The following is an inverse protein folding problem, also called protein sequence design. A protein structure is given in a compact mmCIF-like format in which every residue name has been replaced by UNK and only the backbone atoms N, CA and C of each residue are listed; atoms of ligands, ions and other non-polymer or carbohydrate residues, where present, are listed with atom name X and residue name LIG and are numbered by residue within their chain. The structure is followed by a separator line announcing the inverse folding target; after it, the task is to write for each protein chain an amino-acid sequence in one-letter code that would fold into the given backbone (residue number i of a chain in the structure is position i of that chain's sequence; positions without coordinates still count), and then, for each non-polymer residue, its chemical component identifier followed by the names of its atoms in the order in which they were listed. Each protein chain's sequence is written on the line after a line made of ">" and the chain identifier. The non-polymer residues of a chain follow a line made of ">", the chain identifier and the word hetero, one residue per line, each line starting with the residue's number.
data_IF_617876624380
#
_entry.id   IF_617876624380
#
_cell.length_a   1.000
_cell.length_b   1.000
_cell.length_c   1.000
_cell.angle_alpha   90.00
_cell.angle_beta   90.00
_cell.angle_gamma   90.00
#
_symmetry.space_group_name_H-M   'P 1'
#
loop_
_entity.id
_entity.type
_entity.pdbx_description
1 polymer ?
#
# COMPACT_ATOMS: atom_id res chain seq x y z
N UNK A 1 -0.23 -2.84 -8.54
CA UNK A 1 -1.11 -4.09 -8.78
C UNK A 1 -0.06 -5.08 -9.64
N UNK A 2 0.70 -4.83 -11.04
CA UNK A 2 1.65 -5.87 -11.25
C UNK A 2 3.04 -6.94 -10.47
N UNK A 3 2.63 -5.47 -9.32
CA UNK A 3 3.71 -6.60 -8.45
C UNK A 3 2.78 -7.57 -7.51
N UNK A 4 1.87 -7.19 -7.59
CA UNK A 4 0.62 -8.21 -6.53
C UNK A 4 0.20 -9.36 -7.20
N UNK A 5 0.27 -9.18 -9.03
CA UNK A 5 0.17 -10.26 -9.52
C UNK A 5 1.23 -11.26 -9.80
N UNK A 6 2.32 -10.69 -10.41
CA UNK A 6 3.43 -11.12 -10.04
C UNK A 6 3.58 -12.49 -8.91
N UNK A 7 3.31 -12.13 -7.63
CA UNK A 7 3.88 -12.59 -6.39
C UNK A 7 2.85 -13.77 -6.07
N UNK A 8 1.07 -13.38 -6.11
CA UNK A 8 0.25 -13.94 -5.94
C UNK A 8 0.10 -15.74 -7.08
N UNK A 9 1.03 -15.24 -8.09
CA UNK A 9 1.17 -16.99 -8.26
C UNK A 9 2.06 -17.53 -8.00
N UNK A 10 2.63 -17.12 -6.81
CA UNK A 10 3.89 -17.95 -5.69
C UNK A 10 3.48 -18.55 -4.71
N UNK A 11 2.51 -17.72 -3.61
CA UNK A 11 1.84 -17.83 -2.42
C UNK A 11 0.86 -16.87 -1.81
N UNK A 12 0.09 -16.88 -1.22
CA UNK A 12 -0.94 -15.95 -0.73
C UNK A 12 -0.35 -15.11 0.08
N UNK A 13 -1.00 -13.49 -0.58
CA UNK A 13 0.07 -12.19 0.19
C UNK A 13 -1.21 -11.59 1.04
N UNK A 14 -0.37 -11.00 1.64
CA UNK A 14 -1.21 -10.18 2.58
C UNK A 14 -0.82 -8.45 2.20
N UNK A 15 -1.93 -7.69 2.24
CA UNK A 15 -1.70 -6.32 1.50
C UNK A 15 -2.40 -5.76 2.69
N UNK A 16 -1.60 -4.45 2.96
CA UNK A 16 -1.86 -3.37 3.73
C UNK A 16 -2.25 -1.95 2.56
N UNK A 17 -3.59 -1.38 2.54
CA UNK A 17 -3.78 -0.45 1.81
C UNK A 17 -4.28 0.90 2.84
N UNK A 18 -2.98 1.82 2.35
CA UNK A 18 -2.91 3.36 3.64
C UNK A 18 -3.95 4.14 2.90
N UNK A 19 -4.77 4.72 3.62
CA UNK A 19 -5.59 5.50 3.26
C UNK A 19 -6.58 4.84 2.16
N UNK A 20 -7.49 3.73 2.37
CA UNK A 20 -7.91 3.20 1.65
C UNK A 20 -9.54 3.96 0.95
N UNK A 21 -9.71 5.02 1.45
CA UNK A 21 -10.90 5.58 0.67
C UNK A 21 -12.11 4.93 0.42
N UNK A 22 -12.66 4.95 -0.42
CA UNK A 22 -13.68 3.84 -0.74
C UNK A 22 -13.47 2.14 -0.66
N UNK A 23 -12.24 1.91 -0.62
CA UNK A 23 -11.85 0.90 -0.19
C UNK A 23 -11.63 0.29 -1.72
N UNK A 24 -11.34 0.81 -2.47
CA UNK A 24 -11.78 -0.11 -4.20
C UNK A 24 -10.22 -0.72 -4.63
N UNK A 25 -8.93 -0.08 -4.33
CA UNK A 25 -7.61 -0.91 -4.00
C UNK A 25 -7.90 -2.19 -3.15
N UNK A 26 -8.31 -1.93 -2.01
CA UNK A 26 -8.51 -3.66 -1.37
C UNK A 26 -9.60 -3.74 -2.23
N UNK A 27 -10.32 -3.86 -2.62
CA UNK A 27 -11.00 -4.89 -3.67
C UNK A 27 -10.61 -5.20 -4.38
N UNK A 28 -10.38 -4.87 -4.70
CA UNK A 28 -9.30 -5.44 -6.58
C UNK A 28 -7.97 -6.47 -6.07
N UNK A 29 -7.78 -5.92 -4.84
CA UNK A 29 -6.49 -6.75 -4.23
C UNK A 29 -7.17 -8.29 -3.99
N UNK A 30 -8.27 -7.96 -3.57
CA UNK A 30 -8.76 -9.27 -3.08
C UNK A 30 -9.07 -10.20 -3.94
N UNK A 31 -9.48 -9.59 -5.36
CA UNK A 31 -10.30 -9.86 -6.56
C UNK A 31 -8.95 -10.88 -7.68
N UNK A 32 -7.90 -10.00 -6.88
CA UNK A 32 -6.61 -10.78 -7.40
C UNK A 32 -6.24 -12.33 -6.75
N UNK A 33 -6.80 -12.74 -5.76
CA UNK A 33 -6.42 -13.37 -5.20
C UNK A 33 -5.43 -13.92 -3.90
N UNK A 34 -5.05 -12.64 -3.61
CA UNK A 34 -4.47 -12.08 -2.32
C UNK A 34 -4.97 -12.95 -0.49
N UNK A 35 -4.12 -13.27 0.22
CA UNK A 35 -4.61 -14.32 1.12
C UNK A 35 -5.46 -12.98 2.18
N UNK A 36 -5.15 -12.44 2.34
CA UNK A 36 -5.48 -11.13 3.02
C UNK A 36 -5.60 -9.44 2.62
N UNK A 37 -6.34 -9.11 3.01
CA UNK A 37 -6.50 -7.14 2.67
C UNK A 37 -6.61 -6.76 3.75
N UNK A 38 -6.14 -5.36 4.68
CA UNK A 38 -6.60 -4.54 5.23
C UNK A 38 -6.17 -3.31 4.68
N UNK A 39 -7.43 -2.73 5.05
CA UNK A 39 -7.72 -1.24 4.14
C UNK A 39 -7.88 -0.64 5.56
N UNK A 40 -6.85 0.62 5.53
CA UNK A 40 -7.04 1.53 7.02
C UNK A 40 -6.88 3.30 6.24
N UNK A 41 -7.79 3.74 7.06
CA UNK A 41 -8.20 5.16 6.87
C UNK A 41 -8.62 5.52 8.23
N UNK A 42 -7.79 7.14 8.17
CA UNK A 42 -7.96 8.27 9.78
C UNK A 42 -9.38 8.73 9.49
N UNK A 43 -10.32 8.75 8.39
CA UNK A 43 -11.85 9.01 8.18
C UNK A 43 -12.71 8.02 8.33
N UNK A 44 -13.42 8.47 9.08
CA UNK A 44 -14.85 7.65 9.82
C UNK A 44 -15.33 7.80 8.75
N UNK A 45 -16.04 8.51 7.72
CA UNK A 45 -16.83 8.61 6.80
C UNK A 45 -16.33 7.62 5.59
N UNK A 46 -15.09 7.36 5.12
CA UNK A 46 -14.39 6.53 3.80
C UNK A 46 -13.92 5.18 4.52
N UNK A 47 -13.91 4.66 6.15
CA UNK A 47 -14.15 3.59 6.21
C UNK A 47 -15.95 2.97 6.50
N UNK A 48 -16.78 3.65 6.63
CA UNK A 48 -18.11 3.01 6.55
C UNK A 48 -18.31 3.00 5.14
N UNK A 49 -17.29 4.01 3.70
CA UNK A 49 -18.12 3.51 2.76
C UNK A 49 -17.26 2.21 1.91
N UNK A 50 -15.83 2.33 2.95
CA UNK A 50 -15.40 1.49 1.85
C UNK A 50 -15.82 -0.43 2.82
N UNK A 51 -16.13 -0.44 3.83
CA UNK A 51 -16.96 -1.46 4.47
C UNK A 51 -18.01 -1.66 3.79
N UNK A 52 -19.16 -0.93 3.52
CA UNK A 52 -19.94 -1.11 2.62
C UNK A 52 -19.66 -1.64 1.32
N UNK A 53 -18.68 -0.87 0.44
CA UNK A 53 -18.20 -1.56 -0.78
C UNK A 53 -17.44 -2.77 -0.87
N UNK A 54 -16.64 -3.17 0.32
CA UNK A 54 -16.53 -4.27 0.71
C UNK A 54 -17.42 -5.58 0.61
N UNK A 55 -18.50 -5.34 1.26
CA UNK A 55 -19.82 -5.98 1.23
C UNK A 55 -20.12 -6.31 0.13
N UNK A 56 -20.70 -5.28 -1.08
CA UNK A 56 -21.42 -5.30 -2.22
C UNK A 56 -20.54 -6.10 -2.58
N UNK A 57 -19.03 -6.03 -2.57
CA UNK A 57 -18.36 -7.25 -3.65
C UNK A 57 -17.84 -8.51 -2.99
N UNK A 58 -18.55 -8.75 -2.03
CA UNK A 58 -18.81 -10.40 -1.83
C UNK A 58 -17.27 -10.62 -1.38
N UNK A 59 -16.46 -9.42 -0.60
CA UNK A 59 -14.96 -9.94 -0.11
C UNK A 59 -14.69 -9.41 1.10
N UNK A 60 -15.95 -9.04 1.92
CA UNK A 60 -15.81 -9.39 3.31
C UNK A 60 -14.92 -10.41 4.25
N UNK A 61 -14.51 -11.88 3.51
CA UNK A 61 -13.93 -12.42 4.52
C UNK A 61 -12.29 -12.43 3.84
N UNK A 62 -11.94 -11.75 3.32
CA UNK A 62 -10.33 -11.33 2.65
C UNK A 62 -10.06 -9.95 3.11
N UNK A 63 -10.93 -8.91 3.10
CA UNK A 63 -10.78 -7.68 3.25
C UNK A 63 -11.28 -7.16 5.06
N UNK A 64 -10.31 -6.40 5.04
CA UNK A 64 -10.42 -5.96 6.65
C UNK A 64 -10.11 -4.45 6.76
N UNK A 65 -11.55 -3.67 6.99
CA UNK A 65 -10.90 -2.11 7.02
C UNK A 65 -11.65 -1.82 8.22
N UNK A 66 -10.03 -0.57 8.89
CA UNK A 66 -10.35 -0.53 10.04
C UNK A 66 -9.96 1.12 9.98
N UNK A 67 -10.27 2.02 10.96
CA UNK A 67 -10.65 3.33 10.99
C UNK A 67 -9.29 3.30 11.90
N UNK A 68 -8.16 4.08 11.73
CA UNK A 68 -6.84 4.33 12.53
C UNK A 68 -6.12 4.60 11.33
N UNK A 69 -4.31 4.45 11.93
CA UNK A 69 -3.53 4.72 11.50
C UNK A 69 -2.63 3.60 11.35
N UNK A 70 -1.62 3.70 10.78
CA UNK A 70 -0.56 2.42 10.31
C UNK A 70 0.03 2.14 11.74
N UNK A 71 0.18 3.05 12.73
CA UNK A 71 0.60 3.28 13.95
C UNK A 71 0.10 1.97 14.72
N UNK A 72 -1.22 2.03 14.60
CA UNK A 72 -2.33 0.80 15.19
C UNK A 72 -1.86 -0.10 15.38
N UNK A 73 -1.11 -0.86 13.94
CA UNK A 73 -1.25 -2.09 13.55
C UNK A 73 0.03 -2.58 14.10
N UNK A 74 0.14 -3.89 14.55
CA UNK A 74 0.80 -4.80 15.34
C UNK A 74 1.81 -6.09 14.09
N UNK A 75 1.19 -5.42 12.55
CA UNK A 75 1.24 -6.79 12.14
C UNK A 75 2.42 -6.38 10.74
N UNK A 76 3.32 -7.29 10.19
CA UNK A 76 3.73 -6.64 8.87
C UNK A 76 2.99 -7.53 7.83
N UNK A 77 3.19 -6.37 6.71
CA UNK A 77 2.53 -7.02 5.26
C UNK A 77 3.49 -7.49 4.11
N UNK A 78 3.32 -8.31 2.97
CA UNK A 78 3.89 -8.35 1.75
C UNK A 78 4.07 -7.31 0.97
N UNK A 79 3.02 -6.80 0.97
CA UNK A 79 3.01 -5.34 0.07
C UNK A 79 2.12 -4.14 0.71
N UNK A 80 2.55 -2.92 0.47
CA UNK A 80 1.94 -1.61 1.35
C UNK A 80 1.99 -1.02 0.22
N UNK A 81 0.37 -0.42 0.40
CA UNK A 81 0.31 0.59 -0.58
C UNK A 81 -0.45 1.74 -0.06
N UNK A 82 0.48 2.96 -0.53
CA UNK A 82 -0.11 4.13 0.06
C UNK A 82 -0.20 5.15 -1.10
N UNK A 83 -1.98 5.48 -0.89
CA UNK A 83 -2.36 6.92 -2.31
C UNK A 83 -2.70 7.57 -1.38
N UNK A 84 -2.11 8.80 -0.49
CA UNK A 84 -2.35 9.84 0.02
C UNK A 84 -1.21 10.82 -0.09
N UNK A 85 -1.50 12.08 0.74
CA UNK A 85 -0.86 13.49 -0.02
C UNK A 85 0.89 13.25 0.34
N UNK A 86 1.30 13.72 -0.44
CA UNK A 86 2.76 14.00 -0.32
C UNK A 86 3.49 14.14 1.25
N UNK A 87 2.73 15.12 1.79
CA UNK A 87 3.25 15.50 3.18
C UNK A 87 3.19 14.02 3.57
N UNK A 88 2.24 13.64 4.06
CA UNK A 88 1.77 12.56 4.45
C UNK A 88 2.60 11.16 4.22
N UNK A 89 3.05 10.94 2.92
CA UNK A 89 3.84 10.07 2.68
C UNK A 89 5.31 10.02 3.46
N UNK A 90 6.01 11.50 3.20
CA UNK A 90 7.24 11.99 3.58
C UNK A 90 6.97 11.56 5.06
N UNK A 91 5.90 11.84 5.73
CA UNK A 91 6.32 11.61 7.19
C UNK A 91 5.86 10.01 7.96
N UNK A 92 5.45 9.40 6.95
CA UNK A 92 5.28 7.94 7.37
C UNK A 92 6.49 6.70 6.74
N UNK A 93 7.35 7.98 6.17
CA UNK A 93 8.64 6.93 5.85
C UNK A 93 8.82 5.80 6.85
N UNK A 94 9.14 6.07 8.23
CA UNK A 94 9.60 4.93 8.80
C UNK A 94 8.55 3.99 9.34
N UNK A 95 7.14 4.29 9.89
CA UNK A 95 6.31 3.59 9.90
C UNK A 95 5.56 2.60 8.91
N UNK A 96 5.99 3.20 7.41
CA UNK A 96 5.63 2.39 5.99
C UNK A 96 6.69 0.95 6.01
N UNK A 97 7.79 1.60 6.71
CA UNK A 97 8.90 0.29 6.56
C UNK A 97 9.50 -0.79 7.10
N UNK A 98 8.54 -0.36 8.95
CA UNK A 98 8.05 -0.94 10.01
C UNK A 98 7.17 -1.89 9.71
N UNK A 99 5.98 -1.93 8.65
CA UNK A 99 5.03 -3.01 8.97
C UNK A 99 5.17 -3.06 7.59
N UNK A 100 6.49 -3.38 6.69
CA UNK A 100 6.85 -4.11 5.45
C UNK A 100 7.63 -5.15 5.64
N UNK A 101 7.75 -6.29 5.31
CA UNK A 101 8.34 -7.49 5.15
C UNK A 101 9.26 -7.43 4.53
N UNK A 102 10.22 -8.04 4.76
CA UNK A 102 11.58 -8.17 3.99
C UNK A 102 11.51 -8.49 2.77
N UNK A 103 11.54 -8.60 1.78
CA UNK A 103 11.64 -8.48 0.10
C UNK A 103 10.15 -8.20 -0.19
N UNK A 104 9.49 -7.92 0.47
CA UNK A 104 8.07 -6.88 0.48
C UNK A 104 8.27 -5.17 -0.59
N UNK A 105 6.88 -5.13 -1.06
CA UNK A 105 6.75 -4.31 -2.21
C UNK A 105 6.28 -3.11 -1.63
N UNK A 106 6.78 -1.98 -1.66
CA UNK A 106 6.12 -0.46 -0.99
C UNK A 106 5.57 0.05 -2.76
N UNK A 107 4.42 1.12 -2.55
CA UNK A 107 4.03 1.00 -3.99
C UNK A 107 3.21 2.52 -3.10
N UNK A 108 4.12 3.91 -3.71
CA UNK A 108 3.85 4.98 -3.65
C UNK A 108 2.46 5.26 -4.77
N UNK A 109 1.62 5.63 -4.61
CA UNK A 109 0.65 6.42 -5.53
C UNK A 109 0.50 7.81 -5.35
N UNK A 110 -0.18 8.24 -6.45
CA UNK A 110 -1.13 9.97 -6.06
C UNK A 110 0.16 11.22 -6.02
N UNK A 111 1.42 10.69 -6.71
CA UNK A 111 2.33 11.71 -6.63
C UNK A 111 2.35 12.42 -8.16
N UNK A 112 2.39 13.68 -8.03
CA UNK A 112 2.73 14.33 -9.11
C UNK A 112 4.23 14.41 -9.91
N UNK A 113 4.33 14.34 -11.79
CA UNK A 113 5.64 14.22 -11.96
C UNK A 113 6.88 15.07 -11.41
N UNK A 114 6.75 16.09 -10.58
CA UNK A 114 7.68 17.63 -10.38
C UNK A 114 8.07 16.62 -8.92
N UNK A 115 7.00 16.02 -8.18
CA UNK A 115 7.28 15.38 -6.41
C UNK A 115 7.96 14.15 -6.25
N UNK A 116 8.29 13.24 -7.69
CA UNK A 116 8.96 12.26 -7.53
C UNK A 116 10.48 11.72 -7.49
N UNK A 117 10.79 12.62 -7.95
CA UNK A 117 12.51 12.52 -7.19
C UNK A 117 12.65 12.64 -6.13
N UNK A 118 12.53 13.84 -5.59
CA UNK A 118 12.46 13.91 -4.30
C UNK A 118 11.87 12.99 -3.68
N UNK A 119 10.82 12.44 -3.43
CA UNK A 119 10.22 11.16 -2.78
C UNK A 119 11.11 10.05 -2.67
N UNK A 120 11.38 9.49 -4.15
CA UNK A 120 12.10 8.87 -4.36
C UNK A 120 13.31 8.72 -3.43
N UNK A 121 14.15 9.55 -3.64
CA UNK A 121 15.13 10.09 -2.65
C UNK A 121 15.08 9.55 -1.43
N UNK A 122 13.78 10.28 -0.71
CA UNK A 122 14.03 10.40 0.80
C UNK A 122 13.20 8.90 1.05
N UNK A 123 12.76 8.09 0.66
CA UNK A 123 12.32 6.57 0.84
C UNK A 123 14.13 5.92 0.11
N UNK A 124 14.38 6.05 -0.35
CA UNK A 124 16.33 5.25 -0.89
C UNK A 124 16.90 5.67 0.11
N UNK A 125 17.27 6.97 0.78
CA UNK A 125 18.42 7.42 1.70
C UNK A 125 17.94 6.31 3.14
N UNK A 126 16.84 5.75 3.46
CA UNK A 126 17.35 4.74 4.28
C UNK A 126 18.04 3.40 4.42
N UNK A 127 18.39 3.36 3.24
CA UNK A 127 19.26 2.39 2.74
C UNK A 127 18.33 0.98 2.95
N UNK A 128 17.01 0.97 3.21
CA UNK A 128 16.58 -0.45 3.50
C UNK A 128 15.87 -0.62 2.19
N UNK A 129 15.45 -0.13 1.19
CA UNK A 129 14.35 -0.03 0.07
C UNK A 129 15.79 -0.28 -1.00
N UNK A 130 14.99 -0.89 -2.23
CA UNK A 130 15.52 -0.79 -3.76
C UNK A 130 14.00 -0.34 -4.50
N UNK A 131 14.43 0.64 -5.16
CA UNK A 131 13.82 1.02 -6.36
C UNK A 131 13.67 0.29 -7.31
N UNK A 132 12.20 -0.13 -7.56
CA UNK A 132 12.07 -1.37 -8.88
C UNK A 132 11.91 -0.31 -9.80
N UNK A 133 10.58 0.63 -9.94
CA UNK A 133 10.18 1.10 -11.37
C UNK A 133 9.32 2.43 -10.91
N UNK A 134 8.78 3.22 -11.49
CA UNK A 134 8.07 4.13 -11.77
C UNK A 134 7.01 3.62 -12.91
N UNK A 135 5.59 4.04 -12.53
CA UNK A 135 4.39 3.90 -13.20
C UNK A 135 4.41 5.85 -13.71
N UNK A 136 3.52 5.53 -14.77
CA UNK A 136 3.39 7.23 -14.60
C UNK A 136 2.06 7.15 -15.41
N UNK A 137 0.59 8.31 -15.48
CA UNK A 137 -0.20 8.09 -16.48
C UNK A 137 -0.71 9.70 -16.05
N UNK A 138 -0.26 10.70 -17.58
CA UNK A 138 -0.61 12.07 -17.19
C UNK A 138 0.58 12.50 -16.40
N UNK A 139 -0.11 13.71 -15.69
CA UNK A 139 0.67 14.17 -14.46
C UNK A 139 1.09 12.88 -13.28
N UNK A 140 0.22 12.27 -12.79
CA UNK A 140 0.32 10.69 -11.70
C UNK A 140 1.22 10.41 -11.82
N UNK A 141 1.85 9.80 -11.06
CA UNK A 141 3.22 8.77 -10.75
C UNK A 141 2.98 7.60 -10.07
N UNK A 142 3.51 6.84 -10.18
CA UNK A 142 3.55 5.63 -8.90
C UNK A 142 4.97 4.91 -8.82
N UNK A 143 5.70 5.35 -7.62
CA UNK A 143 6.66 4.82 -6.94
C UNK A 143 6.63 3.18 -6.62
N UNK A 144 7.44 2.43 -7.26
CA UNK A 144 7.28 0.78 -6.23
C UNK A 144 8.80 0.55 -6.13
N UNK A 145 8.93 -0.25 -5.03
CA UNK A 145 10.18 -0.27 -4.11
C UNK A 145 9.70 -1.59 -3.54
N UNK A 146 11.20 -2.43 -3.35
CA UNK A 146 11.38 -3.43 -2.90
C UNK A 146 12.33 -3.23 -1.58
N UNK A 147 11.46 -3.87 -0.62
CA UNK A 147 12.44 -3.84 0.64
C UNK A 147 13.39 -5.27 0.59
N UNK A 148 14.37 -4.42 1.37
CA UNK A 148 16.04 -5.15 1.00
C UNK A 148 16.10 -6.32 1.69
N UNK A 149 16.48 -7.45 1.37
CA UNK A 149 16.53 -9.06 2.38
C UNK A 149 17.05 -8.36 3.37
N UNK A 150 16.74 -9.17 4.50
CA UNK A 150 17.49 -8.56 6.11
C UNK A 150 18.52 -9.46 6.29
N UNK A 151 19.73 -9.11 6.82
CA UNK A 151 20.84 -10.07 6.61
C UNK A 151 20.80 -10.60 8.48
#
# INVERSE_FOLDING_TARGET
>A
IRALEKRHKKRGLSVLDVGTGSGILSIVAAKLGTKEVWGIDIDGVAVENARENVKKNHVSDIVKIRKGSIGDLQKKFDVIVANIDLKSLRRMRKPLLNHLESQGFLILSGILEGEKDGLRQHFIETGLLKWEKDTQEGEWVCLTFKKKKES
#
